data_IF_485642803110
#
_entry.id   IF_485642803110
#
_cell.length_a   1.000
_cell.length_b   1.000
_cell.length_c   1.000
_cell.angle_alpha   90.00
_cell.angle_beta   90.00
_cell.angle_gamma   90.00
#
_symmetry.space_group_name_H-M   'P 1'
#
loop_
_entity.id
_entity.type
_entity.pdbx_description
1 polymer ?
#
# COMPACT_ATOMS: atom_id res chain seq x y z
N UNK A 1 -27.34 13.67 -8.30
CA UNK A 1 -27.76 13.83 -9.07
C UNK A 1 -26.33 14.04 -10.11
N UNK A 2 -25.02 14.20 -9.89
CA UNK A 2 -24.18 14.63 -10.76
C UNK A 2 -23.55 13.14 -12.13
N UNK A 3 -23.81 12.03 -11.77
CA UNK A 3 -23.53 11.24 -12.50
C UNK A 3 -24.19 11.43 -14.35
N UNK A 4 -25.35 11.17 -13.73
CA UNK A 4 -26.06 11.62 -15.47
C UNK A 4 -26.09 13.37 -16.03
N UNK A 5 -26.30 14.25 -15.03
CA UNK A 5 -25.40 15.36 -15.70
C UNK A 5 -24.31 15.80 -16.14
N UNK A 6 -23.72 14.98 -15.40
CA UNK A 6 -22.18 14.95 -16.32
C UNK A 6 -21.78 14.09 -17.44
N UNK A 7 -22.84 12.93 -17.70
CA UNK A 7 -22.48 12.07 -18.69
C UNK A 7 -23.35 12.63 -19.72
N UNK A 8 -24.16 13.92 -19.35
CA UNK A 8 -25.63 14.26 -20.52
C UNK A 8 -26.22 13.06 -20.50
N UNK A 9 -27.14 12.58 -20.34
CA UNK A 9 -27.49 11.06 -20.24
C UNK A 9 -28.77 11.46 -19.59
N UNK A 10 -30.00 10.93 -20.76
CA UNK A 10 -31.53 10.57 -20.13
C UNK A 10 -32.06 9.48 -20.08
N UNK A 11 -33.15 9.37 -19.03
CA UNK A 11 -34.11 8.37 -19.37
C UNK A 11 -34.34 7.88 -21.17
N UNK A 12 -34.04 6.44 -21.12
CA UNK A 12 -34.57 6.54 -22.81
C UNK A 12 -33.15 6.24 -23.32
N UNK A 13 -31.71 7.25 -22.95
CA UNK A 13 -30.78 6.90 -23.87
C UNK A 13 -29.49 5.48 -23.27
N UNK A 14 -28.60 5.31 -24.64
CA UNK A 14 -27.73 4.18 -24.32
C UNK A 14 -26.69 4.48 -24.10
N UNK A 15 -25.93 3.70 -22.74
CA UNK A 15 -24.55 4.38 -22.19
C UNK A 15 -23.36 2.87 -22.31
N UNK A 16 -22.55 3.69 -22.52
CA UNK A 16 -21.45 2.17 -22.76
C UNK A 16 -21.07 2.29 -21.33
N UNK A 17 -21.08 1.14 -20.49
CA UNK A 17 -20.65 0.86 -19.03
C UNK A 17 -19.52 -0.08 -18.87
N UNK A 18 -18.34 -0.16 -18.63
CA UNK A 18 -17.13 -0.91 -18.34
C UNK A 18 -17.17 -1.32 -17.18
N UNK A 19 -17.51 -3.22 -16.69
CA UNK A 19 -17.36 -3.35 -15.31
C UNK A 19 -16.24 -4.78 -15.06
N UNK A 20 -15.16 -4.68 -14.62
CA UNK A 20 -14.32 -5.80 -14.70
C UNK A 20 -13.75 -5.83 -15.75
N UNK A 21 -13.80 -4.35 -16.70
CA UNK A 21 -12.48 -4.72 -18.19
C UNK A 21 -14.03 -5.03 -18.97
N UNK A 22 -14.66 -5.21 -18.84
CA UNK A 22 -15.80 -5.92 -19.84
C UNK A 22 -16.91 -4.35 -20.31
N UNK A 23 -16.63 -4.14 -21.41
CA UNK A 23 -17.50 -2.78 -21.75
C UNK A 23 -19.02 -3.66 -22.32
N UNK A 24 -19.92 -2.68 -21.88
CA UNK A 24 -21.33 -3.49 -22.50
C UNK A 24 -22.05 -2.30 -22.68
N UNK A 25 -23.25 -1.93 -23.62
CA UNK A 25 -24.19 -1.13 -23.88
C UNK A 25 -25.54 -1.16 -22.71
N UNK A 26 -25.94 -0.13 -22.01
CA UNK A 26 -26.70 -0.16 -21.57
C UNK A 26 -27.82 0.84 -21.33
N UNK A 27 -29.30 0.49 -21.68
CA UNK A 27 -30.51 1.64 -21.82
C UNK A 27 -30.54 2.14 -20.37
N UNK A 28 -31.03 3.24 -20.09
CA UNK A 28 -30.80 3.68 -19.03
C UNK A 28 -32.45 3.85 -18.99
N UNK A 29 -32.82 3.26 -17.67
CA UNK A 29 -35.10 2.89 -17.59
C UNK A 29 -35.12 4.21 -16.42
N UNK A 30 -34.11 5.00 -15.65
CA UNK A 30 -34.39 6.14 -14.28
C UNK A 30 -33.46 6.75 -14.14
N UNK A 31 -33.21 7.45 -13.20
CA UNK A 31 -32.34 8.47 -12.80
C UNK A 31 -32.72 8.47 -11.34
N UNK A 32 -31.89 7.98 -10.55
CA UNK A 32 -32.53 8.32 -8.91
C UNK A 32 -31.76 9.20 -8.60
N UNK A 33 -32.77 10.08 -7.53
CA UNK A 33 -32.70 11.10 -6.80
C UNK A 33 -31.64 10.71 -5.91
N UNK A 34 -30.59 11.70 -4.90
CA UNK A 34 -29.84 11.39 -4.17
C UNK A 34 -30.57 12.73 -2.74
N UNK A 35 -30.92 12.25 -1.50
CA UNK A 35 -31.61 13.02 -0.64
C UNK A 35 -29.99 14.11 -0.12
N UNK A 36 -28.88 13.63 -0.36
CA UNK A 36 -27.79 14.22 0.04
C UNK A 36 -26.81 14.14 -1.01
N UNK A 37 -26.28 14.71 -1.51
CA UNK A 37 -25.10 15.00 -2.83
C UNK A 37 -23.80 14.20 -2.17
N UNK A 38 -23.43 12.96 -2.89
CA UNK A 38 -22.14 12.76 -3.02
C UNK A 38 -21.41 13.28 -3.67
N UNK A 39 -20.21 13.32 -2.94
CA UNK A 39 -18.83 14.10 -3.44
C UNK A 39 -18.16 13.48 -4.56
N UNK A 40 -18.15 11.95 -4.03
CA UNK A 40 -16.62 11.51 -4.37
C UNK A 40 -17.32 10.12 -5.11
N UNK A 41 -18.37 9.73 -5.42
CA UNK A 41 -19.06 8.54 -5.35
C UNK A 41 -20.16 8.82 -6.40
N UNK A 42 -19.83 7.90 -7.39
CA UNK A 42 -21.16 7.63 -9.00
C UNK A 42 -21.59 6.15 -8.52
N UNK A 43 -22.86 6.27 -8.68
CA UNK A 43 -23.22 4.62 -8.35
C UNK A 43 -23.83 4.78 -10.00
N UNK A 44 -24.39 3.17 -9.87
CA UNK A 44 -25.29 2.38 -11.34
C UNK A 44 -26.19 1.61 -10.53
N UNK A 45 -27.03 1.77 -10.98
CA UNK A 45 -28.22 0.72 -10.21
C UNK A 45 -28.76 -0.39 -11.34
N UNK A 46 -28.43 -1.94 -10.82
CA UNK A 46 -28.77 -2.91 -12.21
C UNK A 46 -30.05 -3.75 -11.33
N UNK A 47 -30.60 -4.79 -11.54
CA UNK A 47 -31.60 -5.48 -11.04
C UNK A 47 -30.54 -6.83 -10.42
N UNK A 48 -31.00 -7.10 -9.36
CA UNK A 48 -30.04 -8.00 -8.12
C UNK A 48 -29.65 -9.55 -9.15
N UNK A 49 -30.13 -9.74 -10.19
CA UNK A 49 -29.58 -10.90 -10.91
C UNK A 49 -28.64 -10.59 -11.61
N UNK A 50 -28.57 -9.11 -12.34
CA UNK A 50 -27.74 -8.63 -13.65
C UNK A 50 -26.40 -8.37 -12.35
N UNK A 51 -26.85 -8.05 -11.41
CA UNK A 51 -25.48 -7.22 -10.58
C UNK A 51 -24.91 -8.33 -9.80
N UNK A 52 -25.87 -9.31 -9.14
CA UNK A 52 -24.85 -10.78 -9.01
C UNK A 52 -24.10 -11.34 -10.41
N UNK A 53 -23.82 -10.93 -11.39
CA UNK A 53 -23.61 -11.17 -12.37
C UNK A 53 -22.26 -10.32 -12.81
N UNK A 54 -22.15 -9.29 -12.43
CA UNK A 54 -21.29 -8.45 -12.98
C UNK A 54 -20.40 -8.12 -11.67
N UNK A 55 -20.66 -8.34 -10.17
CA UNK A 55 -19.76 -9.12 -8.79
C UNK A 55 -19.16 -9.86 -9.16
N UNK A 56 -18.90 -11.13 -9.84
CA UNK A 56 -18.35 -11.62 -10.56
C UNK A 56 -18.50 -13.14 -8.92
N UNK A 57 -19.34 -12.90 -8.00
CA UNK A 57 -19.59 -13.91 -7.13
C UNK A 57 -21.13 -14.01 -7.02
N UNK A 58 -22.04 -14.63 -7.47
CA UNK A 58 -23.41 -14.92 -7.89
C UNK A 58 -24.19 -15.10 -6.42
N UNK A 59 -23.18 -15.89 -5.29
CA UNK A 59 -24.06 -16.22 -4.31
C UNK A 59 -23.50 -15.71 -2.92
N UNK A 60 -22.88 -14.02 -2.79
CA UNK A 60 -22.45 -13.46 -1.71
C UNK A 60 -23.14 -11.94 -1.98
N UNK A 61 -23.50 -11.31 -0.89
CA UNK A 61 -23.70 -9.82 -0.84
C UNK A 61 -22.77 -9.32 -0.48
N UNK A 62 -21.73 -8.27 -0.59
CA UNK A 62 -20.70 -7.44 0.20
C UNK A 62 -21.89 -6.70 1.05
N UNK A 63 -22.98 -6.49 1.04
CA UNK A 63 -23.98 -5.02 2.25
C UNK A 63 -25.46 -5.84 2.02
N UNK A 64 -26.08 -5.69 3.28
CA UNK A 64 -27.60 -5.84 2.85
C UNK A 64 -27.97 -4.52 4.30
N UNK A 65 -28.58 -3.82 2.96
CA UNK A 65 -29.77 -2.72 4.35
C UNK A 65 -30.74 -3.07 5.01
N UNK A 66 -31.09 -2.92 6.08
CA UNK A 66 -32.76 -3.26 6.77
C UNK A 66 -32.87 -1.78 7.14
N UNK A 67 -33.91 -1.57 6.78
CA UNK A 67 -34.97 -0.04 7.07
C UNK A 67 -35.90 -0.39 7.68
N UNK A 68 -36.00 0.12 9.11
CA UNK A 68 -37.18 -0.40 9.71
C UNK A 68 -38.58 0.59 9.80
N UNK A 69 -39.29 0.00 10.10
CA UNK A 69 -40.49 0.92 9.89
C UNK A 69 -40.75 2.53 10.64
N UNK A 70 -41.12 3.13 9.60
CA UNK A 70 -41.21 4.36 10.67
C UNK A 70 -41.48 4.78 12.05
N UNK A 71 -40.96 5.54 13.16
CA UNK A 71 -41.27 5.04 14.27
C UNK A 71 -40.64 3.80 15.11
N UNK A 72 -39.77 2.90 14.62
CA UNK A 72 -39.13 1.84 15.30
C UNK A 72 -38.02 3.40 16.34
N UNK A 73 -37.62 2.25 17.37
CA UNK A 73 -36.49 2.69 18.16
C UNK A 73 -35.16 2.23 17.50
N UNK A 74 -34.49 2.95 17.55
CA UNK A 74 -32.82 2.24 16.58
C UNK A 74 -31.82 1.44 16.99
N UNK A 75 -32.11 1.79 18.58
CA UNK A 75 -31.62 0.84 19.32
C UNK A 75 -32.13 -0.38 19.97
N UNK A 76 -33.74 -0.50 19.75
CA UNK A 76 -34.47 -1.60 20.22
C UNK A 76 -34.04 -2.58 18.57
N UNK A 77 -34.07 -1.88 17.40
CA UNK A 77 -33.84 -2.33 16.29
C UNK A 77 -32.50 -2.91 15.70
N UNK A 78 -31.49 -2.42 16.25
CA UNK A 78 -30.10 -2.82 16.11
C UNK A 78 -30.22 -3.95 16.84
N UNK A 79 -30.51 -4.12 18.55
CA UNK A 79 -30.30 -5.49 19.31
C UNK A 79 -31.56 -6.61 18.20
N UNK A 80 -32.50 -6.21 17.96
CA UNK A 80 -33.38 -7.44 16.91
C UNK A 80 -32.23 -7.60 15.90
N UNK A 81 -31.82 -7.25 15.41
CA UNK A 81 -31.27 -7.61 14.53
C UNK A 81 -29.95 -8.70 14.52
N UNK A 82 -28.95 -8.02 16.06
CA UNK A 82 -28.01 -8.24 15.86
C UNK A 82 -28.49 -9.96 16.90
N UNK A 83 -29.60 -10.14 17.31
CA UNK A 83 -30.02 -11.41 17.94
C UNK A 83 -30.36 -12.21 16.74
N UNK A 84 -30.96 -11.56 15.59
CA UNK A 84 -31.43 -12.60 14.38
C UNK A 84 -30.43 -12.98 13.95
N UNK A 85 -29.12 -12.40 13.73
CA UNK A 85 -28.05 -12.79 12.70
C UNK A 85 -27.00 -13.68 14.04
N UNK A 86 -27.15 -13.85 15.40
CA UNK A 86 -26.01 -14.51 16.17
C UNK A 86 -25.93 -16.08 15.62
N UNK A 87 -27.23 -16.66 14.88
CA UNK A 87 -27.00 -18.20 14.57
C UNK A 87 -26.15 -18.02 13.53
N UNK A 88 -25.77 -17.25 13.12
CA UNK A 88 -25.02 -17.19 11.24
C UNK A 88 -23.55 -16.45 11.71
N UNK A 89 -23.29 -15.82 13.17
CA UNK A 89 -22.18 -15.39 13.45
C UNK A 89 -21.22 -16.03 14.20
N UNK A 90 -20.63 -17.28 13.78
CA UNK A 90 -20.25 -18.17 15.49
C UNK A 90 -18.72 -17.19 15.23
N UNK A 91 -18.27 -17.58 17.07
CA UNK A 91 -17.33 -16.71 17.78
C UNK A 91 -16.20 -16.78 16.63
N UNK A 92 -15.73 -18.02 16.16
CA UNK A 92 -14.34 -18.21 15.40
C UNK A 92 -14.31 -17.39 13.88
N UNK A 93 -15.70 -16.92 13.44
CA UNK A 93 -15.38 -16.28 12.25
C UNK A 93 -16.29 -15.37 12.38
N UNK A 94 -15.94 -13.66 12.64
CA UNK A 94 -16.95 -13.03 12.72
C UNK A 94 -17.73 -12.14 10.98
N UNK A 95 -18.41 -13.33 10.67
CA UNK A 95 -18.81 -13.07 9.21
C UNK A 95 -19.50 -11.78 8.75
N UNK A 96 -20.16 -11.14 9.99
CA UNK A 96 -20.93 -9.90 9.71
C UNK A 96 -20.34 -8.98 10.78
N UNK A 97 -20.69 -8.12 10.08
CA UNK A 97 -20.40 -6.74 10.81
C UNK A 97 -21.53 -5.38 10.64
N UNK A 98 -22.55 -5.45 12.00
CA UNK A 98 -23.66 -4.85 12.00
C UNK A 98 -23.25 -3.38 11.91
N UNK A 99 -23.74 -2.58 11.23
CA UNK A 99 -23.26 -1.11 11.42
C UNK A 99 -24.88 -0.04 11.47
N UNK A 100 -24.72 0.66 12.15
CA UNK A 100 -25.80 1.62 12.38
C UNK A 100 -25.52 2.99 12.02
N UNK A 101 -26.38 4.31 12.13
CA UNK A 101 -26.17 5.58 12.35
C UNK A 101 -25.00 5.87 11.48
N UNK A 102 -24.07 6.51 12.34
CA UNK A 102 -22.65 7.23 11.79
C UNK A 102 -21.58 6.29 11.19
N UNK A 103 -21.65 4.92 11.90
CA UNK A 103 -20.71 3.85 11.65
C UNK A 103 -20.98 3.49 10.31
N UNK A 104 -22.24 3.50 9.04
CA UNK A 104 -23.31 3.26 8.31
C UNK A 104 -21.94 3.48 7.30
N UNK A 105 -21.67 5.01 7.67
CA UNK A 105 -20.66 6.00 6.53
C UNK A 105 -19.61 5.27 6.22
N UNK A 106 -18.60 4.44 7.27
CA UNK A 106 -17.60 3.60 6.84
C UNK A 106 -17.54 2.74 6.08
N UNK A 107 -18.68 1.86 6.31
CA UNK A 107 -19.48 0.37 5.82
C UNK A 107 -19.60 0.53 4.90
N UNK A 108 -20.38 1.60 3.82
CA UNK A 108 -20.61 1.92 2.65
C UNK A 108 -19.78 2.76 1.80
N UNK A 109 -18.43 2.89 2.29
CA UNK A 109 -17.35 3.36 1.78
C UNK A 109 -17.46 4.77 1.48
N UNK A 110 -18.27 5.49 1.92
CA UNK A 110 -18.53 7.09 2.04
C UNK A 110 -17.77 7.63 2.70
N UNK A 111 -16.38 7.41 3.28
CA UNK A 111 -15.34 7.83 3.89
C UNK A 111 -14.37 8.09 3.08
N UNK A 112 -13.86 9.53 3.04
CA UNK A 112 -12.66 10.13 1.93
C UNK A 112 -11.70 8.41 2.12
N UNK A 113 -10.40 8.38 0.82
CA UNK A 113 -9.77 7.70 0.67
C UNK A 113 -8.31 7.66 2.01
N UNK A 114 -8.82 7.63 3.09
CA UNK A 114 -7.62 8.18 4.31
C UNK A 114 -8.60 8.21 5.80
N UNK A 115 -9.57 8.13 5.92
CA UNK A 115 -10.49 7.93 7.21
C UNK A 115 -11.07 6.63 7.78
N UNK A 116 -10.50 5.33 6.78
CA UNK A 116 -11.41 4.02 7.10
C UNK A 116 -9.96 4.09 8.90
N UNK A 117 -10.55 3.43 9.85
CA UNK A 117 -10.01 3.08 10.97
C UNK A 117 -9.37 1.79 10.67
N UNK A 118 -8.14 2.01 10.56
CA UNK A 118 -7.11 0.74 11.01
C UNK A 118 -6.94 -0.75 11.30
N UNK A 119 -7.28 -0.82 10.09
CA UNK A 119 -6.59 -2.22 9.30
C UNK A 119 -5.50 -2.16 9.02
N UNK A 120 -4.55 -1.66 9.57
CA UNK A 120 -2.70 -2.10 9.30
C UNK A 120 -1.90 -1.66 8.57
N UNK A 121 -2.42 -1.34 7.90
CA UNK A 121 -1.60 -0.75 6.29
C UNK A 121 -1.95 0.61 5.44
N UNK A 122 -1.89 1.39 5.72
CA UNK A 122 -2.28 2.61 4.88
C UNK A 122 -1.17 2.91 4.05
N UNK A 123 -0.96 3.58 2.67
CA UNK A 123 0.06 4.02 1.98
C UNK A 123 1.28 5.00 2.82
N UNK A 124 1.02 5.40 3.79
CA UNK A 124 1.87 6.09 4.49
C UNK A 124 2.80 5.08 5.45
N UNK A 125 2.09 3.94 5.67
CA UNK A 125 2.91 3.21 6.32
C UNK A 125 3.80 2.46 5.85
N UNK A 126 3.36 2.25 4.61
CA UNK A 126 4.18 1.48 3.39
C UNK A 126 5.87 2.48 3.17
N UNK A 127 5.60 3.58 2.76
CA UNK A 127 6.43 4.84 2.62
C UNK A 127 7.62 5.03 3.78
N UNK A 128 6.85 4.79 5.01
CA UNK A 128 7.42 5.31 6.38
C UNK A 128 8.47 3.79 5.82
N UNK A 129 8.28 3.04 5.92
CA UNK A 129 8.55 1.73 6.08
C UNK A 129 9.92 1.34 4.97
N UNK A 130 9.22 1.86 3.57
CA UNK A 130 10.26 2.11 2.42
C UNK A 130 11.60 2.90 2.49
N UNK A 131 11.54 4.38 3.25
CA UNK A 131 12.34 5.48 4.05
C UNK A 131 13.25 4.70 5.05
N UNK A 132 12.82 4.30 6.06
CA UNK A 132 13.40 3.21 6.81
C UNK A 132 14.50 2.50 6.42
N UNK A 133 14.23 1.65 5.22
CA UNK A 133 15.04 0.56 4.97
C UNK A 133 15.94 1.01 3.91
N UNK A 134 15.55 2.30 3.25
CA UNK A 134 16.82 2.98 2.40
C UNK A 134 17.78 3.58 3.45
N UNK A 135 17.47 4.36 4.68
CA UNK A 135 18.37 5.22 5.64
C UNK A 135 19.16 4.20 6.61
N UNK A 136 18.47 2.74 6.46
CA UNK A 136 19.45 1.85 6.84
C UNK A 136 20.55 0.99 6.29
N UNK A 137 20.07 1.19 4.67
CA UNK A 137 20.70 1.09 3.89
C UNK A 137 22.25 1.82 3.58
N UNK A 138 21.93 2.95 3.44
CA UNK A 138 22.66 4.20 3.60
C UNK A 138 23.67 4.23 4.58
N UNK A 139 23.04 3.82 5.76
CA UNK A 139 23.77 3.92 6.87
C UNK A 139 24.55 2.80 7.04
N UNK A 140 24.48 1.05 6.99
CA UNK A 140 25.13 0.32 6.26
C UNK A 140 26.16 0.71 5.26
N UNK A 141 26.05 1.10 3.99
CA UNK A 141 26.73 1.08 2.93
C UNK A 141 27.64 2.41 3.51
N UNK A 142 27.44 3.55 3.74
CA UNK A 142 28.53 4.36 4.79
C UNK A 142 29.87 3.75 5.81
N UNK A 143 29.18 3.28 6.83
CA UNK A 143 29.99 2.30 7.57
C UNK A 143 30.65 1.18 6.89
N UNK A 144 30.45 0.32 5.82
CA UNK A 144 30.85 -0.53 4.84
C UNK A 144 31.94 0.25 4.21
N UNK A 145 32.08 1.36 3.56
CA UNK A 145 32.80 2.48 2.69
C UNK A 145 33.91 2.90 4.07
N UNK A 146 33.60 3.32 4.94
CA UNK A 146 34.26 3.71 6.37
C UNK A 146 35.36 2.36 6.32
N UNK A 147 35.20 1.15 6.47
CA UNK A 147 36.01 0.34 7.23
C UNK A 147 37.17 -0.33 6.15
N UNK A 148 36.42 0.15 4.62
CA UNK A 148 37.31 -0.45 3.69
C UNK A 148 38.55 1.10 3.73
N UNK A 149 38.78 2.20 4.00
CA UNK A 149 39.55 3.43 4.25
C UNK A 149 40.54 2.87 5.08
N UNK A 150 40.64 2.10 6.18
CA UNK A 150 41.60 1.93 7.18
C UNK A 150 42.35 1.17 6.78
N UNK A 151 41.80 0.11 6.12
CA UNK A 151 43.00 -1.26 5.28
C UNK A 151 43.83 -0.57 5.05
N UNK A 152 43.54 0.35 4.14
CA UNK A 152 44.56 1.18 2.81
C UNK A 152 45.69 1.39 3.53
N UNK A 153 45.20 2.70 4.80
CA UNK A 153 46.86 2.88 5.15
C UNK A 153 47.76 1.43 5.79
N UNK A 154 47.31 0.17 6.58
CA UNK A 154 48.02 -0.39 6.89
C UNK A 154 48.79 -0.72 5.79
N UNK A 155 48.36 -1.11 4.34
CA UNK A 155 48.84 -1.57 3.55
C UNK A 155 50.13 -0.74 3.04
N UNK A 156 49.79 0.59 3.27
CA UNK A 156 51.05 1.39 2.44
C UNK A 156 52.46 1.57 3.77
N UNK A 157 51.97 1.65 5.12
CA UNK A 157 52.71 1.50 6.13
C UNK A 157 53.70 0.00 5.91
N UNK A 158 53.15 -1.09 5.75
CA UNK A 158 53.70 -2.13 5.53
C UNK A 158 54.81 -2.24 3.96
N UNK A 159 53.99 -1.49 3.13
CA UNK A 159 55.16 -1.19 1.77
C UNK A 159 55.85 -0.72 2.14
N UNK A 160 56.38 0.32 3.07
CA UNK A 160 57.36 1.67 3.49
C UNK A 160 57.95 0.59 4.32
N UNK A 161 57.64 0.28 5.15
CA UNK A 161 58.21 -0.54 6.39
C UNK A 161 59.31 -1.53 5.10
N UNK A 162 58.87 -2.54 4.59
CA UNK A 162 59.56 -3.54 3.84
C UNK A 162 60.34 -2.75 2.88
N UNK A 163 60.59 -1.84 2.53
CA UNK A 163 60.85 -0.97 1.47
C UNK A 163 62.40 -0.75 2.44
N UNK A 164 62.18 -0.34 3.57
CA UNK A 164 63.45 0.35 3.60
C UNK A 164 65.01 -1.25 4.36
N UNK A 165 64.52 -2.17 4.04
CA UNK A 165 65.83 -3.58 4.45
C UNK A 165 66.50 -3.89 3.45
N UNK A 166 66.06 -2.94 2.02
CA UNK A 166 67.36 -3.54 0.79
C UNK A 166 67.62 -1.97 0.51
N UNK A 167 68.50 -0.98 1.17
CA UNK A 167 69.49 -0.16 0.63
C UNK A 167 70.61 -0.84 0.68
N UNK A 168 71.20 -1.96 0.52
CA UNK A 168 72.68 -2.60 0.33
C UNK A 168 73.02 -3.68 -0.19
N UNK A 169 72.05 -3.63 -1.56
CA UNK A 169 73.28 -4.30 -2.52
C UNK A 169 73.72 -4.08 -3.76
N UNK A 170 74.20 -3.09 -3.82
CA UNK A 170 74.97 -2.36 -5.05
C UNK A 170 75.86 -3.57 -5.83
N UNK A 171 75.76 -4.29 -6.66
CA UNK A 171 76.08 -5.02 -7.13
C UNK A 171 76.39 -3.89 -7.99
N UNK A 172 77.98 -3.42 -8.11
CA UNK A 172 78.54 -3.05 -9.47
C UNK A 172 80.35 -3.07 -9.59
N UNK A 173 80.52 -4.26 -10.40
CA UNK A 173 81.75 -5.07 -10.94
C UNK A 173 82.74 -3.85 -11.14
N UNK A 174 83.59 -4.10 -10.36
CA UNK A 174 85.37 -4.34 -10.59
C UNK A 174 86.11 -3.41 -9.78
N UNK A 175 87.53 -4.35 -9.19
CA UNK A 175 88.61 -3.79 -8.74
C UNK A 175 88.87 -3.60 -7.37
N UNK A 176 89.44 -4.36 -6.90
CA UNK A 176 90.56 -4.66 -6.08
C UNK A 176 91.10 -3.90 -4.69
N UNK A 177 91.14 -4.10 -3.67
CA UNK A 177 91.62 -3.32 -2.63
C UNK A 177 93.13 -3.16 -2.79
N UNK A 178 93.84 -2.32 -2.69
CA UNK A 178 95.19 -2.13 -2.07
C UNK A 178 95.65 -1.03 -0.73
N UNK A 179 96.48 -1.42 0.12
CA UNK A 179 96.66 -0.82 1.14
C UNK A 179 97.70 -0.08 1.06
N UNK A 180 97.51 1.46 1.24
CA UNK A 180 98.24 2.59 1.22
C UNK A 180 99.02 2.37 2.38
N UNK A 181 100.56 2.79 2.52
CA UNK A 181 101.59 2.49 3.29
C UNK A 181 102.54 3.80 2.59
N UNK A 182 102.67 4.62 3.36
CA UNK A 182 103.73 5.63 3.95
C UNK A 182 105.02 5.72 5.08
N UNK A 183 106.29 6.53 4.57
CA UNK A 183 107.19 6.47 3.71
C UNK A 183 108.19 5.26 4.21
#
# INVERSE_FOLDING_TARGET
>A
MRLAGAAKVAVGERVEVRVAGVSRTYRVVGVAATAAPWRHQSALFFTDDHAAELAGHPSRFDTLGVVPHAGANPHEFQQAVTRAMEPYNPPQAQAFRIATGADRGAAEGDLPPGAAPADGYNVLWFLVYMMGLIAVGMVAGAMGASIRRRSTEIAILRAVGAARGRSGCCCSQKGCCSPWSPP
#
